data_IF_365749846303
#
_entry.id   IF_365749846303
#
_cell.length_a   1.000
_cell.length_b   1.000
_cell.length_c   1.000
_cell.angle_alpha   90.00
_cell.angle_beta   90.00
_cell.angle_gamma   90.00
#
_symmetry.space_group_name_H-M   'P 1'
#
loop_
_entity.id
_entity.type
_entity.pdbx_description
1 polymer ?
#
# COMPACT_ATOMS: atom_id res chain seq x y z
N UNK A 1 -50.35 11.64 10.78
CA UNK A 1 -49.62 11.14 10.07
C UNK A 1 -48.49 12.12 9.38
N UNK A 2 -47.19 12.10 9.60
CA UNK A 2 -46.29 12.98 9.40
C UNK A 2 -45.38 12.48 8.33
N UNK A 3 -45.53 12.81 6.76
CA UNK A 3 -44.59 12.14 5.87
C UNK A 3 -43.25 12.49 6.38
N UNK A 4 -42.65 10.95 6.26
CA UNK A 4 -40.97 10.74 6.78
C UNK A 4 -40.02 11.25 5.06
N UNK A 5 -39.67 12.43 5.39
CA UNK A 5 -38.48 13.19 4.62
C UNK A 5 -37.74 12.05 4.45
N UNK A 6 -37.85 11.01 2.94
CA UNK A 6 -36.37 10.02 2.94
C UNK A 6 -35.72 11.28 2.48
N UNK A 7 -34.06 11.07 3.24
CA UNK A 7 -33.19 11.40 2.47
C UNK A 7 -32.57 10.64 1.89
N UNK A 8 -32.03 10.78 0.48
CA UNK A 8 -31.68 10.36 -0.15
C UNK A 8 -30.61 9.48 0.37
N UNK A 9 -30.06 8.21 0.57
CA UNK A 9 -28.66 7.74 1.04
C UNK A 9 -27.84 8.41 0.47
N UNK A 10 -27.43 9.30 1.53
CA UNK A 10 -26.10 10.26 1.34
C UNK A 10 -24.65 9.39 0.89
N UNK A 11 -23.94 9.62 -0.02
CA UNK A 11 -22.42 8.95 -0.56
C UNK A 11 -21.23 9.01 0.57
N UNK A 12 -21.94 8.53 1.99
CA UNK A 12 -21.45 8.47 3.33
C UNK A 12 -20.89 7.39 3.25
N UNK A 13 -21.62 5.84 2.76
CA UNK A 13 -21.55 4.39 2.79
C UNK A 13 -21.15 4.10 1.46
N UNK A 14 -20.55 4.52 0.76
CA UNK A 14 -19.50 3.95 0.03
C UNK A 14 -18.13 3.63 1.03
N UNK A 15 -17.69 2.42 1.11
CA UNK A 15 -16.52 2.25 1.85
C UNK A 15 -15.51 2.66 1.42
N UNK A 16 -15.09 3.32 0.06
CA UNK A 16 -14.25 3.97 -0.22
C UNK A 16 -14.16 5.30 -0.45
N UNK A 17 -15.01 5.83 0.73
CA UNK A 17 -15.22 7.33 0.51
C UNK A 17 -14.64 7.57 2.08
N UNK A 18 -13.47 8.78 1.91
CA UNK A 18 -12.34 8.66 2.81
C UNK A 18 -11.38 9.89 2.44
N UNK A 19 -10.87 10.85 3.07
CA UNK A 19 -10.09 11.48 3.06
C UNK A 19 -8.28 10.85 2.84
N UNK A 20 -7.41 11.26 1.94
CA UNK A 20 -6.44 9.96 1.70
C UNK A 20 -5.14 11.60 1.82
N UNK A 21 -3.90 11.33 1.82
CA UNK A 21 -2.84 11.78 1.48
C UNK A 21 -2.20 11.69 0.24
N UNK A 22 -1.74 12.54 -0.84
CA UNK A 22 -0.84 11.75 -1.96
C UNK A 22 0.25 12.54 -1.53
N UNK A 23 1.20 12.03 -1.77
CA UNK A 23 2.95 12.64 -2.28
C UNK A 23 2.53 13.68 -3.08
N UNK A 24 2.90 14.84 -2.51
CA UNK A 24 3.99 15.11 -1.12
C UNK A 24 3.71 15.70 0.09
N UNK A 25 2.13 15.18 0.31
CA UNK A 25 1.49 15.45 1.59
C UNK A 25 0.15 16.82 1.23
N UNK A 26 -0.53 16.29 -0.19
CA UNK A 26 -1.62 16.96 -0.49
C UNK A 26 -2.86 15.72 -0.29
N UNK A 27 -3.67 16.81 0.27
CA UNK A 27 -4.85 16.21 1.09
C UNK A 27 -6.31 16.17 -0.04
N UNK A 28 -6.60 14.83 -0.34
CA UNK A 28 -7.70 15.06 -1.39
C UNK A 28 -8.45 13.88 -0.89
N UNK A 29 -9.93 13.47 -1.94
CA UNK A 29 -10.78 12.45 -1.21
C UNK A 29 -10.97 11.28 -1.88
N UNK A 30 -10.97 10.30 -1.75
CA UNK A 30 -11.18 8.95 -2.85
C UNK A 30 -12.67 9.19 -2.87
N UNK A 31 -13.27 8.79 -3.75
CA UNK A 31 -14.43 9.08 -4.72
C UNK A 31 -14.93 7.48 -5.23
N UNK A 32 -16.22 7.17 -4.26
CA UNK A 32 -16.38 5.96 -5.42
C UNK A 32 -17.45 6.23 -7.08
N UNK A 33 -17.86 4.90 -7.71
CA UNK A 33 -18.73 5.70 -8.87
C UNK A 33 -19.91 6.17 -8.98
N UNK A 34 -20.37 5.71 -7.35
CA UNK A 34 -21.71 6.22 -7.04
C UNK A 34 -21.74 7.26 -6.83
N UNK A 35 -20.60 8.33 -6.93
CA UNK A 35 -20.03 9.81 -6.89
C UNK A 35 -20.38 10.91 -7.85
N UNK A 36 -20.43 9.74 -9.14
CA UNK A 36 -20.59 10.49 -10.35
C UNK A 36 -21.89 10.49 -11.01
N UNK A 37 -21.86 11.66 -12.10
CA UNK A 37 -23.13 11.83 -12.66
C UNK A 37 -22.85 10.50 -13.59
N UNK A 38 -23.50 10.41 -14.30
CA UNK A 38 -24.06 9.11 -15.18
C UNK A 38 -22.93 8.97 -16.55
N UNK A 39 -22.85 10.01 -16.92
CA UNK A 39 -21.97 10.20 -18.33
C UNK A 39 -20.10 9.92 -17.56
N UNK A 40 -19.79 10.45 -16.53
CA UNK A 40 -18.63 10.18 -15.84
C UNK A 40 -18.74 8.96 -15.37
N UNK A 41 -19.85 8.54 -14.76
CA UNK A 41 -19.13 7.21 -14.17
C UNK A 41 -19.24 5.95 -15.16
N UNK A 42 -19.82 5.63 -16.69
CA UNK A 42 -19.73 5.09 -17.41
C UNK A 42 -18.62 5.15 -17.88
N UNK A 43 -17.47 6.42 -17.88
CA UNK A 43 -16.67 6.45 -18.67
C UNK A 43 -15.38 6.01 -17.59
N UNK A 44 -15.49 6.40 -16.08
CA UNK A 44 -14.55 5.59 -15.21
C UNK A 44 -14.95 4.12 -15.49
N UNK A 45 -16.17 3.64 -14.82
CA UNK A 45 -16.31 2.44 -14.87
C UNK A 45 -15.16 1.46 -15.99
N UNK A 46 -15.66 2.29 -17.27
CA UNK A 46 -14.67 1.68 -18.08
C UNK A 46 -13.14 1.61 -18.05
N UNK A 47 -12.68 2.68 -17.51
CA UNK A 47 -11.31 2.75 -17.34
C UNK A 47 -11.15 1.79 -15.98
N UNK A 48 -12.05 1.81 -15.19
CA UNK A 48 -11.18 0.60 -13.71
C UNK A 48 -11.47 -0.95 -14.43
N UNK A 49 -12.56 -1.17 -15.14
CA UNK A 49 -12.23 -2.78 -16.18
C UNK A 49 -10.90 -3.01 -16.49
N UNK A 50 -10.12 -1.55 -17.14
CA UNK A 50 -9.25 -2.11 -18.29
C UNK A 50 -7.75 -1.78 -17.23
N UNK A 51 -7.93 -1.04 -16.09
CA UNK A 51 -6.92 -0.56 -15.42
C UNK A 51 -7.02 -0.81 -13.46
N UNK A 52 -7.49 -2.11 -13.22
CA UNK A 52 -8.40 -2.73 -11.67
C UNK A 52 -7.34 -2.00 -10.46
N UNK A 53 -5.71 -1.89 -10.60
CA UNK A 53 -5.06 -0.94 -9.74
C UNK A 53 -5.41 0.65 -9.54
N UNK A 54 -6.27 1.16 -10.55
CA UNK A 54 -6.61 2.38 -10.73
C UNK A 54 -8.02 2.71 -9.37
N UNK A 55 -8.04 3.99 -8.65
CA UNK A 55 -9.23 4.54 -8.14
C UNK A 55 -9.15 5.96 -8.43
N UNK A 56 -10.16 6.36 -8.03
CA UNK A 56 -10.54 7.79 -8.46
C UNK A 56 -10.60 8.41 -6.89
N UNK A 57 -9.98 9.48 -7.31
CA UNK A 57 -9.83 11.16 -6.56
C UNK A 57 -10.34 12.59 -7.15
N UNK A 58 -10.48 12.97 -6.05
CA UNK A 58 -10.88 14.32 -6.03
C UNK A 58 -9.67 15.54 -6.30
N UNK A 59 -9.14 15.80 -7.29
CA UNK A 59 -8.33 16.94 -7.57
C UNK A 59 -8.07 18.08 -8.36
N UNK A 60 -8.00 19.09 -7.90
CA UNK A 60 -7.93 19.98 -8.55
C UNK A 60 -9.26 20.93 -9.44
N UNK A 61 -10.98 20.27 -8.51
CA UNK A 61 -12.03 20.77 -9.26
C UNK A 61 -12.46 19.31 -10.03
N UNK A 62 -12.12 18.28 -10.58
CA UNK A 62 -12.36 17.45 -10.94
C UNK A 62 -11.87 15.87 -10.80
N UNK A 63 -12.60 14.65 -10.31
CA UNK A 63 -12.33 13.68 -10.75
C UNK A 63 -11.53 13.14 -11.65
N UNK A 64 -9.93 11.94 -11.14
CA UNK A 64 -9.18 12.01 -11.91
C UNK A 64 -9.27 10.25 -11.30
N UNK A 65 -8.84 9.34 -12.36
CA UNK A 65 -7.97 7.90 -12.05
C UNK A 65 -6.74 7.69 -11.56
N UNK A 66 -6.12 7.56 -10.53
CA UNK A 66 -4.79 7.41 -10.22
C UNK A 66 -4.57 6.25 -10.13
N UNK A 67 -3.02 5.35 -10.07
CA UNK A 67 -2.77 4.29 -9.94
C UNK A 67 -3.06 4.29 -7.78
N UNK A 68 -3.36 3.11 -7.42
CA UNK A 68 -3.55 3.04 -6.19
C UNK A 68 -2.13 3.39 -5.41
N UNK A 69 -0.75 2.30 -5.73
CA UNK A 69 0.06 3.07 -5.61
C UNK A 69 0.43 4.67 -5.32
N UNK A 70 -0.04 5.44 -6.12
CA UNK A 70 0.34 6.70 -5.61
C UNK A 70 -0.14 7.22 -4.01
N UNK A 71 -1.47 6.09 -3.45
CA UNK A 71 -2.27 6.80 -2.34
C UNK A 71 -1.06 6.41 -1.50
N UNK A 72 -0.79 4.83 -1.25
CA UNK A 72 0.09 4.35 -0.48
C UNK A 72 1.19 5.09 -0.52
N UNK A 73 1.81 5.71 0.60
CA UNK A 73 2.87 5.65 0.77
C UNK A 73 4.14 4.17 0.93
N UNK A 74 3.71 3.67 -0.38
CA UNK A 74 4.76 2.65 -0.79
C UNK A 74 6.14 3.08 -0.67
N UNK A 75 6.79 3.40 0.49
CA UNK A 75 8.64 3.28 0.35
C UNK A 75 8.90 2.02 -0.26
N UNK A 76 8.92 2.03 -1.35
CA UNK A 76 9.50 0.54 -2.19
C UNK A 76 11.09 1.88 -2.26
N UNK A 77 11.83 0.31 -1.74
CA UNK A 77 13.46 1.15 -1.94
C UNK A 77 13.10 1.92 -3.83
N UNK A 78 13.66 2.90 -4.01
CA UNK A 78 13.63 3.30 -5.11
C UNK A 78 14.83 3.17 -5.68
N UNK A 79 14.50 2.65 -6.94
CA UNK A 79 16.25 2.04 -7.76
C UNK A 79 17.06 1.47 -7.29
N UNK A 80 16.11 0.38 -6.57
CA UNK A 80 17.32 -0.74 -6.25
C UNK A 80 17.78 -1.78 -7.48
N UNK A 81 19.31 -1.97 -7.23
CA UNK A 81 20.07 -2.73 -8.15
C UNK A 81 19.40 -4.23 -8.09
N UNK A 82 19.98 -4.70 -9.17
CA UNK A 82 19.29 -6.23 -9.08
C UNK A 82 20.12 -7.23 -8.35
N UNK A 83 21.58 -6.92 -7.59
CA UNK A 83 21.84 -7.30 -6.13
C UNK A 83 21.28 -6.65 -5.16
N UNK A 84 20.71 -5.49 -5.09
CA UNK A 84 19.70 -5.00 -3.80
C UNK A 84 18.41 -5.98 -3.72
N UNK A 85 18.00 -6.66 -4.81
CA UNK A 85 16.23 -7.25 -5.17
C UNK A 85 16.88 -8.57 -4.99
N UNK A 86 17.63 -8.94 -5.20
CA UNK A 86 18.51 -10.60 -4.80
C UNK A 86 18.57 -10.86 -3.34
N UNK A 87 19.15 -9.77 -2.30
CA UNK A 87 19.29 -9.92 -1.35
C UNK A 87 18.18 -9.72 -0.36
N UNK A 88 17.30 -9.31 -1.03
CA UNK A 88 15.85 -8.63 -0.49
C UNK A 88 14.83 -10.41 -0.54
N UNK A 89 15.30 -11.16 -1.30
CA UNK A 89 14.54 -11.88 -1.86
C UNK A 89 15.25 -12.56 -0.70
N UNK A 90 16.95 -12.89 -0.63
CA UNK A 90 17.53 -14.19 0.39
C UNK A 90 17.09 -13.57 1.68
N UNK A 91 16.90 -12.53 2.03
CA UNK A 91 16.08 -12.31 3.37
C UNK A 91 14.70 -13.41 4.16
N UNK A 92 13.99 -13.58 2.59
CA UNK A 92 12.56 -13.86 2.68
C UNK A 92 12.55 -15.44 3.97
N UNK A 93 13.30 -16.78 3.47
CA UNK A 93 13.59 -17.26 4.19
C UNK A 93 14.01 -17.29 6.00
N UNK A 94 14.61 -16.51 6.20
CA UNK A 94 14.81 -16.25 7.84
C UNK A 94 13.38 -15.49 8.39
N UNK A 95 12.71 -14.64 7.19
CA UNK A 95 11.92 -13.96 7.83
C UNK A 95 10.92 -15.26 8.22
N UNK A 96 10.76 -16.04 6.93
CA UNK A 96 9.73 -16.80 7.33
C UNK A 96 9.65 -17.55 8.92
N UNK A 97 10.64 -18.12 9.16
CA UNK A 97 11.48 -19.11 9.87
C UNK A 97 11.44 -18.36 11.28
N UNK A 98 11.14 -16.92 11.38
CA UNK A 98 10.99 -16.12 12.52
C UNK A 98 9.47 -16.07 12.70
N UNK A 99 8.85 -15.83 12.17
CA UNK A 99 7.33 -15.22 11.91
C UNK A 99 6.71 -16.89 11.78
N UNK A 100 7.34 -18.16 11.51
CA UNK A 100 6.93 -19.59 12.18
C UNK A 100 7.02 -19.65 13.48
N UNK A 101 8.10 -19.29 14.12
CA UNK A 101 8.46 -19.33 15.99
C UNK A 101 7.49 -18.75 16.60
N UNK A 102 6.97 -17.32 15.92
CA UNK A 102 5.83 -16.27 16.77
C UNK A 102 4.60 -16.47 17.08
N UNK A 103 4.33 -17.74 15.72
CA UNK A 103 2.67 -17.72 15.36
C UNK A 103 2.51 -17.66 14.08
N UNK A 104 2.05 -17.99 12.70
CA UNK A 104 1.87 -17.28 11.81
C UNK A 104 0.14 -16.88 11.76
N UNK A 105 -0.65 -17.49 12.55
CA UNK A 105 -2.32 -16.86 12.64
C UNK A 105 -2.24 -15.73 13.02
N UNK A 106 -0.87 -14.81 13.13
CA UNK A 106 -1.23 -13.88 14.56
C UNK A 106 -1.08 -12.56 13.79
N UNK A 107 -2.25 -11.96 13.32
CA UNK A 107 -1.74 -10.66 12.63
C UNK A 107 -0.58 -9.86 12.93
N UNK A 108 -0.05 -9.21 11.85
CA UNK A 108 1.21 -8.62 12.55
C UNK A 108 1.02 -7.55 13.49
N UNK A 109 -0.70 -6.90 13.42
CA UNK A 109 -0.72 -5.71 13.93
C UNK A 109 -1.15 -6.02 16.06
N UNK A 110 -1.04 -7.65 16.22
CA UNK A 110 -1.05 -8.03 17.46
C UNK A 110 0.62 -8.50 17.81
N UNK A 111 1.24 -8.23 17.04
CA UNK A 111 2.82 -7.95 17.75
C UNK A 111 3.60 -7.36 18.54
N UNK A 112 4.06 -7.94 19.39
CA UNK A 112 5.06 -7.20 20.67
C UNK A 112 5.90 -6.10 19.76
N UNK A 113 6.00 -5.03 20.42
CA UNK A 113 7.59 -4.19 19.82
C UNK A 113 8.49 -4.96 19.77
N UNK A 114 8.82 -5.76 20.80
CA UNK A 114 9.64 -7.00 20.42
C UNK A 114 9.68 -7.67 19.47
N UNK A 115 8.81 -8.19 19.38
CA UNK A 115 8.79 -9.22 18.38
C UNK A 115 8.68 -8.47 16.76
N UNK A 116 8.52 -7.59 16.61
CA UNK A 116 8.25 -6.39 15.59
C UNK A 116 10.17 -6.06 15.17
N UNK A 117 10.79 -5.49 16.17
CA UNK A 117 12.00 -5.37 16.07
C UNK A 117 12.86 -6.32 16.12
N UNK A 118 12.78 -7.74 16.50
CA UNK A 118 13.24 -8.83 16.49
C UNK A 118 13.11 -9.41 14.46
N UNK A 119 12.13 -9.02 14.13
CA UNK A 119 11.88 -9.36 12.39
C UNK A 119 12.25 -8.38 11.90
N UNK A 120 12.66 -7.29 12.00
CA UNK A 120 13.28 -6.34 11.59
C UNK A 120 15.23 -6.48 11.56
N UNK A 121 15.53 -7.05 12.56
CA UNK A 121 16.85 -7.49 12.70
C UNK A 121 17.23 -8.53 11.61
N UNK A 122 16.02 -9.83 11.52
CA UNK A 122 16.62 -10.99 11.32
C UNK A 122 17.06 -10.59 9.76
N UNK A 123 15.27 -9.62 9.04
CA UNK A 123 15.89 -9.46 7.88
C UNK A 123 16.78 -8.42 7.09
N UNK A 124 17.27 -7.92 8.41
CA UNK A 124 18.74 -6.47 8.16
C UNK A 124 19.88 -7.75 7.95
N UNK A 125 19.77 -8.81 9.04
CA UNK A 125 20.97 -9.10 9.19
C UNK A 125 21.01 -10.02 7.76
N UNK A 126 20.19 -11.12 7.58
CA UNK A 126 19.93 -11.97 6.39
C UNK A 126 20.67 -11.06 4.83
N UNK A 127 19.70 -9.89 5.12
CA UNK A 127 20.28 -8.68 3.65
C UNK A 127 21.92 -8.41 3.84
N UNK A 128 22.54 -8.11 5.02
CA UNK A 128 23.80 -7.41 4.84
C UNK A 128 24.58 -9.40 4.66
N UNK A 129 24.27 -10.44 5.40
CA UNK A 129 25.19 -11.43 4.87
C UNK A 129 25.01 -11.88 3.27
N UNK A 130 24.01 -11.47 2.71
CA UNK A 130 24.06 -11.56 1.19
C UNK A 130 24.97 -10.46 0.54
N UNK A 131 24.46 -9.45 1.12
CA UNK A 131 25.71 -8.61 0.61
C UNK A 131 27.05 -8.43 0.72
N UNK A 132 27.37 -9.12 2.05
CA UNK A 132 28.74 -9.34 2.07
C UNK A 132 29.36 -10.44 1.36
N UNK A 133 28.90 -11.42 1.19
CA UNK A 133 28.93 -12.22 1.07
C UNK A 133 29.06 -12.47 -1.42
N UNK A 134 27.93 -11.43 -1.76
CA UNK A 134 28.35 -10.97 -2.92
C UNK A 134 29.04 -10.14 -3.26
N UNK A 135 29.94 -9.24 -2.65
CA UNK A 135 31.23 -8.33 -2.74
C UNK A 135 32.58 -8.83 -1.63
N UNK A 136 33.09 -9.99 -2.68
CA UNK A 136 34.00 -11.12 -2.09
C UNK A 136 35.88 -9.96 -1.50
N UNK A 137 35.61 -8.93 -2.30
CA UNK A 137 36.81 -7.68 -2.42
C UNK A 137 36.78 -6.64 -2.47
N UNK A 138 35.88 -6.47 -1.14
CA UNK A 138 36.83 -5.36 -0.78
C UNK A 138 37.06 -4.93 0.75
N UNK A 139 38.91 -4.78 0.30
CA UNK A 139 39.69 -4.98 1.87
C UNK A 139 39.33 -4.05 2.86
N UNK A 140 39.45 -4.43 3.76
CA UNK A 140 38.92 -3.76 4.98
C UNK A 140 40.30 -2.56 5.10
N UNK A 141 40.37 -1.31 5.00
CA UNK A 141 40.92 -0.50 5.95
C UNK A 141 40.17 0.48 6.96
#
# INVERSE_FOLDING_TARGET
MAMAWTRRKSTWHDPDWGWIKLPPGLRTRRVGLAALNRKERSLFQRHLKRHSSHVLIWLLRKVRAVPEDLILEVHNMVDATELEKAAMAAALPSLGEYVASIGMQRPLADYKKEEVLTLVEVVITAYQDYMASAKPDEIPF
#
